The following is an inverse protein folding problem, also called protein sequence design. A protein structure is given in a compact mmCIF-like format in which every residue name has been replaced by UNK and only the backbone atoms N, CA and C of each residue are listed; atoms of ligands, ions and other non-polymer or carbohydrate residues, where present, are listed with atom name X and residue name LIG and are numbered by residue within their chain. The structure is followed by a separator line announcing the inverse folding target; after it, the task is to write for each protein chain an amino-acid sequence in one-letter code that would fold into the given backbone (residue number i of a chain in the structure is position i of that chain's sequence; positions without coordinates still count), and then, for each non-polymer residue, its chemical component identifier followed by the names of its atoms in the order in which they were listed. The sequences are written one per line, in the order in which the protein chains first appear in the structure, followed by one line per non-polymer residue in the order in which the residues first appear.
data_IF_188539685588
#
_entry.id   IF_188539685588
#
_cell.length_a   1.000
_cell.length_b   1.000
_cell.length_c   1.000
_cell.angle_alpha   90.00
_cell.angle_beta   90.00
_cell.angle_gamma   90.00
#
_symmetry.space_group_name_H-M   'P 1'
#
loop_
_entity.id
_entity.type
_entity.pdbx_description
1 polymer ?
#
# COMPACT_ATOMS: atom_id res chain seq x y z
N UNK A 1 -8.06 -3.12 18.73
CA UNK A 1 -8.05 -4.44 19.09
C UNK A 1 -9.14 -4.73 18.05
N UNK A 2 -9.02 -6.22 17.80
CA UNK A 2 -9.74 -6.97 16.79
C UNK A 2 -10.82 -7.54 17.73
N UNK A 3 -11.86 -7.53 17.35
CA UNK A 3 -13.28 -7.67 18.04
C UNK A 3 -13.33 -9.05 17.41
N UNK A 4 -14.07 -10.06 18.21
CA UNK A 4 -13.72 -11.32 17.55
C UNK A 4 -15.24 -12.01 17.07
N UNK A 5 -16.48 -10.55 17.39
CA UNK A 5 -18.03 -10.84 16.99
C UNK A 5 -18.24 -9.64 16.91
N UNK A 6 -17.63 -9.05 15.59
CA UNK A 6 -18.63 -8.01 14.64
C UNK A 6 -19.73 -7.75 14.72
N UNK A 7 -20.55 -7.12 14.80
CA UNK A 7 -21.57 -6.93 14.08
C UNK A 7 -22.26 -6.57 12.81
N UNK A 8 -23.20 -7.53 12.05
CA UNK A 8 -23.75 -6.83 11.06
C UNK A 8 -23.58 -5.23 10.64
N UNK A 9 -22.64 -4.98 10.00
CA UNK A 9 -22.15 -3.34 9.33
C UNK A 9 -21.27 -2.50 10.41
N UNK A 10 -20.75 -3.56 11.26
CA UNK A 10 -19.49 -3.13 11.83
C UNK A 10 -18.46 -2.77 11.82
N UNK A 11 -17.88 -2.79 10.60
CA UNK A 11 -16.70 -3.01 9.42
C UNK A 11 -16.06 -1.80 9.76
N UNK A 12 -15.18 -1.54 10.40
CA UNK A 12 -14.18 -0.56 10.60
C UNK A 12 -12.57 -1.17 10.43
N UNK A 13 -12.06 -0.76 9.42
CA UNK A 13 -10.51 -1.06 9.09
C UNK A 13 -9.46 0.10 9.32
N UNK A 14 -8.90 -0.39 10.56
CA UNK A 14 -7.59 -0.13 11.25
C UNK A 14 -6.10 -0.28 11.28
N UNK A 15 -5.21 0.73 10.81
CA UNK A 15 -4.01 0.41 10.15
C UNK A 15 -3.10 -0.49 12.25
N UNK A 16 -2.21 -1.22 11.86
CA UNK A 16 -1.76 -1.46 13.09
C UNK A 16 -0.15 -1.77 12.11
N UNK A 17 1.00 -1.87 13.74
CA UNK A 17 2.29 -2.15 13.19
C UNK A 17 2.95 -1.27 12.03
N UNK A 18 3.57 -0.80 13.30
CA UNK A 18 3.58 0.72 12.46
C UNK A 18 5.23 0.70 12.47
N UNK A 19 5.92 -0.42 12.75
CA UNK A 19 7.03 -0.09 13.39
C UNK A 19 8.71 0.15 12.44
N UNK A 20 8.05 0.21 10.88
CA UNK A 20 8.51 0.56 9.89
C UNK A 20 8.34 2.22 9.24
N UNK A 21 7.00 2.64 10.17
CA UNK A 21 6.83 4.33 9.92
C UNK A 21 7.92 5.30 10.20
N UNK A 22 7.90 6.06 8.56
CA UNK A 22 9.23 7.02 8.82
C UNK A 22 8.36 8.44 7.82
N UNK A 23 8.65 9.47 8.46
CA UNK A 23 8.88 10.56 6.88
C UNK A 23 8.83 10.01 5.92
N UNK A 24 7.98 10.43 4.68
CA UNK A 24 8.31 9.58 3.13
C UNK A 24 7.39 10.33 2.71
N UNK A 25 7.97 9.99 1.15
CA UNK A 25 6.82 10.82 0.34
C UNK A 25 5.18 9.75 -0.04
N UNK A 26 4.29 10.52 -0.02
CA UNK A 26 2.69 9.42 0.10
C UNK A 26 2.49 9.03 -0.80
N UNK A 27 3.37 8.87 -1.83
CA UNK A 27 3.61 8.32 -3.28
C UNK A 27 4.09 6.88 -2.51
N UNK A 28 5.25 7.09 -1.47
CA UNK A 28 5.54 5.41 -1.23
C UNK A 28 4.57 4.34 -0.69
N UNK A 29 4.02 5.28 0.16
CA UNK A 29 2.62 4.49 1.04
C UNK A 29 1.91 4.21 -0.02
N UNK A 30 1.35 4.67 -0.72
CA UNK A 30 -0.04 4.18 -1.88
C UNK A 30 0.77 3.56 -2.82
N UNK A 31 1.98 3.61 -3.02
CA UNK A 31 2.11 2.74 -4.52
C UNK A 31 2.67 1.48 -4.08
N UNK A 32 3.53 1.54 -2.60
CA UNK A 32 3.55 0.13 -1.91
C UNK A 32 2.21 -0.92 -1.94
N UNK A 33 1.31 0.19 -1.50
CA UNK A 33 -0.43 -0.80 -1.06
C UNK A 33 -0.52 -1.23 -2.43
N UNK A 34 -0.52 -0.63 -3.50
CA UNK A 34 -0.64 -1.11 -4.68
C UNK A 34 -0.08 -2.41 -5.24
N UNK A 35 2.04 -2.25 -4.89
CA UNK A 35 2.41 -3.53 -5.31
C UNK A 35 2.28 -4.78 -4.27
N UNK A 36 1.52 -4.37 -2.99
CA UNK A 36 1.41 -5.64 -2.23
C UNK A 36 0.15 -6.67 -2.59
N UNK A 37 -0.75 -5.86 -3.60
CA UNK A 37 -1.33 -7.13 -4.16
C UNK A 37 -1.01 -8.35 -5.20
N UNK A 38 -0.15 -8.10 -5.43
CA UNK A 38 1.11 -8.67 -6.06
C UNK A 38 1.71 -9.86 -5.83
N UNK A 39 1.24 -9.62 -4.29
CA UNK A 39 2.20 -10.46 -3.12
C UNK A 39 0.92 -11.90 -2.16
N UNK A 40 1.43 -12.67 -1.90
CA UNK A 40 0.80 -13.51 -1.11
C UNK A 40 1.91 -14.45 -0.05
N UNK A 41 1.46 -13.95 1.26
CA UNK A 41 1.98 -14.28 2.43
C UNK A 41 1.50 -15.23 3.56
N UNK A 42 0.26 -15.93 3.02
CA UNK A 42 0.00 -17.28 3.76
C UNK A 42 -0.46 -18.13 2.87
N UNK A 43 0.38 -18.98 1.80
CA UNK A 43 0.05 -20.12 0.87
C UNK A 43 1.13 -21.07 0.86
N UNK A 44 0.33 -22.11 2.13
CA UNK A 44 1.52 -23.22 2.64
C UNK A 44 2.19 -24.21 0.63
N UNK A 45 0.98 -24.39 -0.25
CA UNK A 45 1.14 -25.12 -1.12
C UNK A 45 2.05 -24.29 -2.57
N UNK A 46 2.37 -23.35 -2.95
CA UNK A 46 2.38 -22.64 -3.68
C UNK A 46 2.68 -21.20 -3.29
N UNK A 47 3.97 -20.66 -3.09
CA UNK A 47 4.37 -19.44 -3.40
C UNK A 47 4.12 -18.36 -4.77
N UNK A 48 3.37 -19.36 -5.90
CA UNK A 48 3.04 -18.85 -7.21
C UNK A 48 1.44 -18.19 -7.06
N UNK A 49 1.83 -17.19 -6.83
CA UNK A 49 0.21 -16.31 -6.95
C UNK A 49 -0.60 -15.94 -8.08
N UNK A 50 -1.53 -16.58 -8.63
CA UNK A 50 -2.27 -15.70 -9.19
C UNK A 50 -2.38 -14.50 -9.46
N UNK A 51 -1.46 -13.74 -9.14
CA UNK A 51 -1.95 -11.94 -8.39
C UNK A 51 -2.26 -11.47 -9.61
N UNK A 52 -3.14 -10.61 -9.33
CA UNK A 52 -4.11 -9.74 -10.49
C UNK A 52 -3.50 -8.29 -9.95
N UNK A 53 -2.48 -7.72 -10.24
CA UNK A 53 -2.31 -6.14 -10.22
C UNK A 53 -3.53 -5.35 -10.00
N UNK A 54 -3.47 -4.17 -9.18
CA UNK A 54 -4.46 -3.46 -9.73
C UNK A 54 -4.68 -2.78 -10.64
N UNK A 55 -5.96 -2.44 -10.92
CA UNK A 55 -6.29 -2.36 -12.32
C UNK A 55 -6.16 -0.20 -12.25
N UNK A 56 -5.90 0.59 -13.35
CA UNK A 56 -6.29 1.69 -13.02
C UNK A 56 -7.76 2.29 -12.61
N UNK A 57 -8.75 1.53 -13.31
CA UNK A 57 -10.19 1.51 -12.83
C UNK A 57 -9.93 0.97 -10.66
N UNK A 58 -9.18 0.04 -10.41
CA UNK A 58 -9.34 0.15 -9.20
C UNK A 58 -8.56 1.33 -8.30
N UNK A 59 -6.82 1.89 -9.00
CA UNK A 59 -6.08 2.71 -8.59
C UNK A 59 -7.35 4.20 -8.01
N UNK A 60 -7.29 4.58 -9.20
CA UNK A 60 -8.00 6.07 -9.76
C UNK A 60 -9.07 6.29 -8.48
N UNK A 61 -10.54 5.83 -8.10
CA UNK A 61 -11.35 6.30 -7.22
C UNK A 61 -10.36 6.05 -5.98
N UNK A 62 -9.33 4.84 -5.85
CA UNK A 62 -8.97 5.16 -4.27
C UNK A 62 -7.85 6.75 -4.25
N UNK A 63 -6.79 6.88 -5.50
CA UNK A 63 -6.90 8.19 -5.16
C UNK A 63 -7.41 9.70 -4.88
N UNK A 64 -8.60 9.32 -5.71
CA UNK A 64 -9.49 10.51 -5.87
C UNK A 64 -10.22 10.79 -4.15
N UNK A 65 -10.50 9.26 -3.35
CA UNK A 65 -10.97 9.00 -2.39
C UNK A 65 -9.70 9.92 -1.45
N UNK A 66 -8.45 9.51 -1.46
CA UNK A 66 -7.45 9.68 -0.96
C UNK A 66 -7.14 11.92 -0.95
N UNK A 67 -7.44 11.87 -2.34
CA UNK A 67 -6.89 13.48 -2.25
C UNK A 67 -7.97 13.93 -1.50
N UNK A 68 -9.24 13.71 -1.59
CA UNK A 68 -10.79 14.16 -0.92
C UNK A 68 -10.37 14.04 0.66
N UNK A 69 -9.87 13.11 1.34
CA UNK A 69 -9.84 13.36 2.89
C UNK A 69 -8.74 13.89 3.07
N UNK A 70 -7.64 13.88 2.38
CA UNK A 70 -6.32 14.42 2.69
C UNK A 70 -6.35 16.14 2.95
N UNK A 71 -6.98 16.39 1.61
CA UNK A 71 -7.73 18.16 1.54
C UNK A 71 -8.50 18.14 2.78
N UNK A 72 -9.20 17.73 3.23
CA UNK A 72 -10.21 17.53 4.47
C UNK A 72 -9.27 18.25 5.69
N UNK A 73 -8.41 17.65 5.79
CA UNK A 73 -7.23 17.54 6.82
C UNK A 73 -6.22 18.35 6.88
N UNK A 74 -5.87 18.74 5.71
CA UNK A 74 -4.63 19.46 5.21
C UNK A 74 -4.93 21.05 5.04
N UNK A 75 -6.29 21.29 4.17
CA UNK A 75 -6.69 22.28 3.53
C UNK A 75 -5.64 22.59 1.69
N UNK A 76 -5.49 21.08 1.73
CA UNK A 76 -4.70 21.33 0.06
C UNK A 76 -5.35 21.23 -1.04
N UNK A 77 -5.04 21.38 -2.07
CA UNK A 77 -5.87 21.22 -3.30
C UNK A 77 -5.56 20.06 -3.85
N UNK A 78 -5.01 19.31 -3.55
CA UNK A 78 -4.74 17.83 -4.37
C UNK A 78 -5.98 16.94 -5.53
N UNK A 79 -5.47 16.78 -6.67
CA UNK A 79 -6.97 16.09 -7.02
C UNK A 79 -6.54 14.38 -7.74
N UNK A 80 -6.94 13.53 -7.71
CA UNK A 80 -6.50 12.02 -7.82
C UNK A 80 -5.91 11.53 -8.83
N UNK A 81 -5.57 12.20 -10.00
CA UNK A 81 -4.82 12.39 -11.12
C UNK A 81 -3.41 12.44 -10.56
N UNK A 82 -2.96 13.31 -9.98
CA UNK A 82 -1.89 13.72 -9.53
C UNK A 82 -1.38 12.89 -8.32
N UNK A 83 -1.97 12.44 -7.07
CA UNK A 83 -1.83 11.60 -6.27
C UNK A 83 -1.54 10.03 -7.06
N UNK A 84 -2.94 9.56 -8.12
CA UNK A 84 -2.24 8.62 -9.08
C UNK A 84 -0.87 8.46 -9.54
N UNK A 85 -0.78 9.72 -10.45
CA UNK A 85 0.79 9.57 -11.24
C UNK A 85 1.83 9.59 -9.94
N UNK A 86 1.90 10.13 -8.45
CA UNK A 86 2.63 9.86 -7.69
C UNK A 86 2.63 8.41 -7.10
N UNK A 87 1.60 7.93 -7.32
CA UNK A 87 1.47 6.12 -6.86
C UNK A 87 2.21 5.66 -7.64
N UNK A 88 2.35 6.02 -8.96
CA UNK A 88 3.10 5.31 -10.30
C UNK A 88 4.84 5.08 -9.75
N UNK A 89 5.24 5.90 -9.34
CA UNK A 89 6.50 6.80 -8.70
C UNK A 89 6.79 5.67 -7.70
N UNK A 90 5.80 6.09 -6.66
CA UNK A 90 6.28 5.08 -5.57
C UNK A 90 5.96 3.79 -5.67
N UNK A 91 5.03 3.37 -6.34
CA UNK A 91 5.13 1.69 -6.67
C UNK A 91 6.30 0.98 -7.35
N UNK A 92 7.13 2.02 -8.07
CA UNK A 92 8.50 1.85 -8.18
C UNK A 92 9.60 1.78 -7.29
N UNK A 93 9.35 2.48 -6.79
CA UNK A 93 10.16 2.88 -5.36
C UNK A 93 10.16 1.78 -4.56
N UNK A 94 8.96 1.59 -4.55
CA UNK A 94 7.97 0.22 -3.37
C UNK A 94 9.00 -0.99 -3.56
N UNK A 95 9.11 -1.58 -5.00
CA UNK A 95 9.53 -2.76 -5.44
C UNK A 95 11.42 -2.57 -5.73
N UNK A 96 11.87 -1.05 -5.23
CA UNK A 96 13.19 -1.00 -5.42
C UNK A 96 13.71 -1.01 -3.88
N UNK A 97 12.71 -0.99 -2.74
CA UNK A 97 13.11 -0.97 -1.72
C UNK A 97 12.56 -2.08 -1.27
N UNK A 98 12.02 -3.15 -1.65
CA UNK A 98 12.12 -4.54 -1.14
C UNK A 98 13.25 -4.98 -1.85
N UNK A 99 13.57 -5.04 -3.15
CA UNK A 99 14.76 -5.50 -4.04
C UNK A 99 15.94 -5.42 -2.92
N UNK A 100 16.15 -4.02 -2.61
CA UNK A 100 17.19 -3.85 -1.19
C UNK A 100 17.51 -4.04 -0.30
N UNK A 101 15.90 -4.31 0.13
CA UNK A 101 16.28 -4.87 1.81
C UNK A 101 16.44 -6.34 1.45
N UNK A 102 16.04 -7.28 0.45
CA UNK A 102 16.18 -8.75 0.08
C UNK A 102 17.67 -8.47 0.08
N UNK A 103 18.31 -8.36 -1.13
CA UNK A 103 20.05 -8.13 -1.07
C UNK A 103 20.59 -8.01 0.45
N UNK A 104 20.02 -6.84 1.00
CA UNK A 104 20.66 -6.52 2.05
C UNK A 104 20.94 -7.72 3.15
N UNK A 105 19.45 -8.26 3.56
CA UNK A 105 19.25 -9.74 4.24
C UNK A 105 20.46 -11.08 3.91
N UNK A 106 20.16 -10.88 2.57
CA UNK A 106 20.94 -12.14 1.59
C UNK A 106 23.05 -12.05 1.90
N UNK A 107 22.78 -10.64 2.18
CA UNK A 107 24.09 -10.52 2.04
C UNK A 107 24.65 -10.62 3.51
N UNK A 108 24.13 -10.20 4.32
CA UNK A 108 24.25 -10.65 6.19
C UNK A 108 24.43 -11.88 6.14
N UNK A 109 24.20 -12.93 5.50
CA UNK A 109 24.15 -14.27 5.55
C UNK A 109 25.29 -15.09 5.01
N UNK A 110 26.63 -14.43 4.36
CA UNK A 110 27.49 -14.56 4.27
C UNK A 110 28.98 -14.32 5.12
#
# INVERSE_FOLDING_TARGET
MVKNDPKEGESKVTLTDFEFVMQNYRAFDIGGHFMQKMFKWFDEESRRASCKKYTEEEKKPFCDEYARQWNKLTGDLDIGDQVFLESEYGYLLAITFGIHNMLCFMGCTS
#
